data_IF_047376568304
#
_entry.id   IF_047376568304
#
_cell.length_a   1.000
_cell.length_b   1.000
_cell.length_c   1.000
_cell.angle_alpha   90.00
_cell.angle_beta   90.00
_cell.angle_gamma   90.00
#
_symmetry.space_group_name_H-M   'P 1'
#
loop_
_entity.id
_entity.type
_entity.pdbx_description
1 polymer ?
#
# COMPACT_ATOMS: atom_id res chain seq x y z
N UNK A 1 4.37 -1.46 22.48
CA UNK A 1 3.56 -2.47 23.10
C UNK A 1 2.56 -2.49 21.88
N UNK A 2 2.15 -3.90 20.93
CA UNK A 2 1.61 -3.81 20.05
C UNK A 2 0.05 -3.11 20.91
N UNK A 3 -0.36 -2.20 19.96
CA UNK A 3 -1.97 -1.24 19.97
C UNK A 3 -2.58 -1.31 18.59
N UNK A 4 -3.64 -1.69 18.92
CA UNK A 4 -4.91 -1.51 18.06
C UNK A 4 -5.80 -0.57 19.00
N UNK A 5 -6.29 0.86 18.55
CA UNK A 5 -7.08 1.72 18.69
C UNK A 5 -8.22 1.94 17.62
N UNK A 6 -9.19 2.54 17.91
CA UNK A 6 -10.01 2.54 17.61
C UNK A 6 -11.51 3.77 18.22
N UNK A 7 -11.40 4.56 17.33
CA UNK A 7 -12.74 5.73 17.78
C UNK A 7 -13.28 5.96 16.53
N UNK A 8 -14.83 5.80 17.31
CA UNK A 8 -15.83 5.40 16.13
C UNK A 8 -17.26 6.15 16.59
N UNK A 9 -17.77 6.33 15.19
CA UNK A 9 -19.08 6.84 15.77
C UNK A 9 -20.19 5.76 15.06
N UNK A 10 -20.80 5.24 16.49
CA UNK A 10 -21.95 4.93 16.86
C UNK A 10 -23.17 5.56 15.99
N UNK A 11 -23.41 6.61 15.80
CA UNK A 11 -24.31 6.73 15.18
C UNK A 11 -24.49 6.94 13.61
N UNK A 12 -23.39 6.59 13.47
CA UNK A 12 -22.93 6.15 11.57
C UNK A 12 -23.01 4.75 11.56
N UNK A 13 -22.79 4.04 12.75
CA UNK A 13 -22.86 2.22 12.78
C UNK A 13 -24.14 1.95 12.68
N UNK A 14 -25.32 2.73 13.28
CA UNK A 14 -26.27 1.79 13.50
C UNK A 14 -27.03 2.29 12.48
N UNK A 15 -26.41 3.33 11.10
CA UNK A 15 -26.80 3.42 10.14
C UNK A 15 -26.25 2.54 9.05
N UNK A 16 -26.00 1.80 9.77
CA UNK A 16 -24.63 0.41 8.19
C UNK A 16 -23.67 1.17 7.95
N UNK A 17 -23.33 1.89 8.38
CA UNK A 17 -21.24 2.87 7.98
C UNK A 17 -20.93 3.06 8.76
N UNK A 18 -19.56 2.50 8.27
CA UNK A 18 -18.31 1.83 9.36
C UNK A 18 -17.64 3.77 9.21
N UNK A 19 -17.98 4.52 10.39
CA UNK A 19 -17.34 5.86 10.44
C UNK A 19 -16.18 5.24 11.36
N UNK A 20 -14.78 5.53 11.32
CA UNK A 20 -13.95 5.69 12.69
C UNK A 20 -13.28 6.76 11.88
N UNK A 21 -13.13 7.66 13.50
CA UNK A 21 -12.43 8.91 12.93
C UNK A 21 -11.05 8.95 13.59
N UNK A 22 -10.43 7.78 14.53
CA UNK A 22 -9.18 7.53 14.67
C UNK A 22 -9.18 5.98 14.58
N UNK A 23 -7.74 6.01 13.99
CA UNK A 23 -7.38 4.17 14.00
C UNK A 23 -5.68 4.55 13.78
N UNK A 24 -5.31 3.95 15.87
CA UNK A 24 -3.83 3.70 15.59
C UNK A 24 -3.63 2.27 15.74
N UNK A 25 -2.78 1.56 14.45
CA UNK A 25 -2.42 0.42 14.29
C UNK A 25 -1.21 0.17 14.34
N UNK A 26 -0.73 -0.25 15.36
CA UNK A 26 1.09 -0.93 16.02
C UNK A 26 1.14 -1.88 16.00
N UNK A 27 1.98 -1.95 14.57
CA UNK A 27 2.09 -3.59 14.60
C UNK A 27 3.58 -4.01 15.17
N UNK A 28 3.73 -4.75 16.02
CA UNK A 28 5.20 -5.23 16.06
C UNK A 28 5.99 -6.13 15.26
N UNK A 29 5.28 -7.09 14.61
CA UNK A 29 5.59 -7.87 13.98
C UNK A 29 4.24 -7.83 12.88
N UNK A 30 4.90 -7.93 11.41
CA UNK A 30 4.09 -8.21 10.23
C UNK A 30 4.49 -9.57 9.61
N UNK A 31 3.66 -10.79 9.64
CA UNK A 31 3.99 -12.12 9.12
C UNK A 31 3.26 -12.77 7.75
N UNK A 32 4.51 -12.84 6.96
CA UNK A 32 4.16 -13.12 5.51
C UNK A 32 4.36 -14.73 5.74
N UNK A 33 3.97 -15.05 5.22
CA UNK A 33 4.14 -17.34 5.32
C UNK A 33 3.94 -17.73 3.85
N UNK A 34 4.80 -18.11 3.77
CA UNK A 34 4.56 -19.34 2.39
C UNK A 34 4.55 -20.37 2.64
N UNK A 35 3.45 -21.23 2.28
CA UNK A 35 2.94 -22.64 2.94
C UNK A 35 3.78 -23.45 1.92
N UNK A 36 3.67 -24.91 2.36
CA UNK A 36 4.13 -26.09 2.43
C UNK A 36 4.03 -26.04 0.27
N UNK A 37 3.10 -26.00 -0.25
CA UNK A 37 2.41 -25.62 -1.68
C UNK A 37 2.76 -24.36 -2.29
N UNK A 38 3.74 -23.95 -1.67
CA UNK A 38 4.36 -22.60 -1.97
C UNK A 38 3.07 -21.36 -2.40
N UNK A 39 1.71 -21.21 -1.27
CA UNK A 39 0.87 -20.43 -1.54
C UNK A 39 1.27 -19.26 -0.52
N UNK A 40 1.00 -18.14 -0.58
CA UNK A 40 1.09 -16.99 0.84
C UNK A 40 -0.28 -17.01 1.19
N UNK A 41 0.04 -16.47 2.65
CA UNK A 41 -1.27 -16.01 3.42
C UNK A 41 -1.71 -14.49 2.90
N UNK A 42 -1.19 -13.78 1.82
CA UNK A 42 -1.74 -12.82 1.40
C UNK A 42 -2.55 -12.83 -0.42
N UNK A 43 -2.09 -14.15 -0.99
CA UNK A 43 -3.13 -14.62 -2.00
C UNK A 43 -4.50 -14.49 -1.94
N UNK A 44 -4.86 -14.60 -0.60
CA UNK A 44 -6.64 -14.02 -0.46
C UNK A 44 -6.89 -12.93 -0.71
N UNK A 45 -6.00 -11.88 -0.15
CA UNK A 45 -6.28 -10.50 -0.38
C UNK A 45 -6.37 -10.40 -2.04
N UNK A 46 -5.83 -10.71 -2.83
CA UNK A 46 -5.32 -10.63 -4.18
C UNK A 46 -7.36 -11.51 -5.02
N UNK A 47 -7.49 -12.05 -3.98
CA UNK A 47 -9.09 -12.44 -4.69
C UNK A 47 -10.40 -11.66 -4.62
N UNK A 48 -9.85 -10.66 -3.31
CA UNK A 48 -11.14 -9.88 -3.33
C UNK A 48 -11.11 -8.10 -4.39
N UNK A 49 -10.39 -8.33 -4.68
CA UNK A 49 -9.89 -7.20 -5.95
C UNK A 49 -10.91 -7.78 -7.29
N UNK A 50 -10.27 -8.69 -7.61
CA UNK A 50 -11.18 -9.79 -8.73
C UNK A 50 -12.37 -9.38 -8.93
N UNK A 51 -13.13 -9.67 -7.55
CA UNK A 51 -14.33 -9.63 -7.46
C UNK A 51 -15.39 -8.29 -7.25
N UNK A 52 -14.55 -7.59 -8.14
CA UNK A 52 -15.18 -5.98 -8.60
C UNK A 52 -15.97 -6.49 -9.79
N UNK A 53 -15.15 -7.41 -10.62
CA UNK A 53 -15.76 -7.86 -12.47
C UNK A 53 -17.11 -8.71 -11.93
N UNK A 54 -18.48 -8.27 -12.41
CA UNK A 54 -20.09 -8.56 -12.10
C UNK A 54 -19.92 -9.89 -12.78
N UNK A 55 -19.55 -10.87 -11.51
CA UNK A 55 -19.88 -12.39 -11.90
C UNK A 55 -21.20 -12.53 -11.44
N UNK A 56 -22.07 -12.44 -12.82
CA UNK A 56 -23.12 -13.31 -12.34
C UNK A 56 -23.71 -14.80 -12.18
N UNK A 57 -23.39 -14.82 -10.54
CA UNK A 57 -24.50 -15.87 -9.92
C UNK A 57 -24.69 -15.73 -8.14
N UNK A 58 -25.75 -15.07 -8.00
CA UNK A 58 -26.27 -15.46 -6.55
C UNK A 58 -25.80 -16.18 -5.52
N UNK A 59 -24.73 -15.89 -4.80
CA UNK A 59 -24.52 -16.07 -2.85
C UNK A 59 -25.06 -14.49 -2.62
N UNK A 60 -25.58 -14.34 -1.55
CA UNK A 60 -25.61 -13.14 -0.89
C UNK A 60 -24.11 -12.82 -0.46
N UNK A 61 -23.34 -12.32 -0.74
CA UNK A 61 -21.83 -12.24 -0.54
C UNK A 61 -22.18 -10.73 0.25
N UNK A 62 -21.67 -10.83 1.50
CA UNK A 62 -21.69 -9.39 2.25
C UNK A 62 -20.92 -8.21 2.15
N UNK A 63 -21.85 -7.60 1.09
CA UNK A 63 -20.81 -5.85 0.99
C UNK A 63 -20.30 -5.89 2.06
N UNK A 64 -19.12 -5.31 1.51
CA UNK A 64 -18.18 -4.93 2.68
C UNK A 64 -18.97 -3.60 3.34
N UNK A 65 -19.05 -3.01 4.10
CA UNK A 65 -19.92 -2.00 4.39
C UNK A 65 -18.83 -0.88 4.56
N UNK A 66 -19.95 0.22 4.32
CA UNK A 66 -19.03 2.05 3.50
C UNK A 66 -18.49 2.41 4.82
N UNK A 67 -17.43 2.71 4.05
CA UNK A 67 -16.02 2.46 5.59
C UNK A 67 -15.71 4.02 5.38
N UNK A 68 -15.16 4.56 6.50
CA UNK A 68 -14.72 6.01 6.18
C UNK A 68 -13.61 6.06 7.62
N UNK A 69 -12.26 6.09 7.30
CA UNK A 69 -11.27 6.48 7.96
C UNK A 69 -10.50 7.85 8.22
N UNK A 70 -11.13 8.83 9.14
CA UNK A 70 -10.21 9.97 8.66
C UNK A 70 -9.22 10.16 9.14
N UNK A 71 -8.51 9.85 10.05
CA UNK A 71 -7.23 9.19 10.56
C UNK A 71 -6.56 8.10 10.74
N UNK A 72 -5.62 7.13 10.06
CA UNK A 72 -5.40 6.30 10.65
C UNK A 72 -3.46 6.51 11.02
N UNK A 73 -3.43 5.94 11.83
CA UNK A 73 -1.78 6.31 12.72
C UNK A 73 -1.07 4.58 12.34
N UNK A 74 -0.25 4.05 11.71
CA UNK A 74 0.25 3.06 11.21
C UNK A 74 1.66 2.98 11.55
N UNK A 75 1.87 2.45 12.37
CA UNK A 75 3.44 1.75 13.19
C UNK A 75 4.18 0.27 12.48
N UNK A 76 4.37 -0.27 12.11
CA UNK A 76 4.89 -1.04 12.37
C UNK A 76 6.36 -1.54 12.42
N UNK A 77 6.64 -2.40 13.61
CA UNK A 77 7.96 -2.26 13.73
C UNK A 77 9.10 -3.35 13.13
N UNK A 78 8.45 -4.59 12.43
CA UNK A 78 9.30 -5.87 11.74
C UNK A 78 8.41 -6.52 10.71
N UNK A 79 9.07 -6.29 9.56
CA UNK A 79 8.44 -7.85 8.88
C UNK A 79 8.97 -9.24 8.67
N UNK A 80 8.06 -10.40 9.39
CA UNK A 80 9.26 -11.44 9.62
C UNK A 80 8.18 -12.63 7.93
N UNK A 81 9.36 -12.93 7.14
CA UNK A 81 8.91 -13.76 6.67
C UNK A 81 9.11 -15.34 6.65
N UNK A 82 8.12 -16.45 6.75
CA UNK A 82 8.19 -17.45 7.02
C UNK A 82 8.49 -19.14 5.61
N UNK A 83 9.34 -19.18 5.12
CA UNK A 83 8.88 -20.17 4.21
C UNK A 83 8.91 -21.54 4.29
N UNK A 84 7.81 -22.44 4.48
CA UNK A 84 7.92 -24.08 4.56
C UNK A 84 7.18 -24.65 3.33
N UNK A 85 8.01 -23.68 2.03
CA UNK A 85 8.14 -24.83 1.08
C UNK A 85 8.97 -25.91 0.81
N UNK A 86 8.18 -27.10 0.50
CA UNK A 86 9.07 -28.64 0.52
C UNK A 86 9.79 -28.67 1.53
N UNK A 87 9.42 -28.05 2.63
CA UNK A 87 10.39 -28.35 4.55
C UNK A 87 9.50 -28.12 5.47
N UNK A 88 9.59 -29.00 6.45
CA UNK A 88 9.26 -29.38 8.10
C UNK A 88 9.77 -27.68 8.57
N UNK A 89 10.73 -27.30 8.19
CA UNK A 89 11.34 -26.11 9.37
C UNK A 89 10.95 -24.90 8.75
N UNK A 90 10.89 -24.17 8.57
CA UNK A 90 10.83 -22.84 8.16
C UNK A 90 11.89 -22.19 8.00
N UNK A 91 12.50 -21.42 6.43
CA UNK A 91 12.89 -20.60 6.48
C UNK A 91 12.76 -19.28 6.92
N UNK A 92 12.97 -18.78 7.74
CA UNK A 92 12.72 -17.29 8.55
C UNK A 92 13.34 -15.79 7.77
N UNK A 93 13.20 -14.96 7.31
CA UNK A 93 13.80 -13.40 7.38
C UNK A 93 13.22 -12.85 7.99
N UNK A 94 13.81 -11.81 8.82
CA UNK A 94 13.46 -10.83 9.75
C UNK A 94 14.05 -9.27 8.85
N UNK A 95 12.75 -8.41 8.62
CA UNK A 95 13.28 -7.57 7.74
C UNK A 95 12.76 -6.06 9.16
N UNK A 96 13.61 -5.57 9.63
CA UNK A 96 13.19 -4.24 10.45
C UNK A 96 12.73 -2.98 10.04
N UNK A 97 11.19 -2.79 9.49
CA UNK A 97 10.98 -1.77 8.79
C UNK A 97 10.42 -0.69 9.39
N UNK A 98 10.67 -0.63 10.85
CA UNK A 98 10.30 0.87 11.51
C UNK A 98 9.12 1.54 10.85
N UNK A 99 8.18 1.45 10.30
CA UNK A 99 7.01 2.91 9.65
C UNK A 99 6.23 3.06 10.85
N UNK A 100 6.20 4.42 10.55
CA UNK A 100 5.70 5.17 11.35
C UNK A 100 4.95 6.57 11.05
N UNK A 101 3.39 6.17 10.08
CA UNK A 101 3.15 6.93 9.29
C UNK A 101 1.78 7.34 9.62
N UNK A 102 1.09 8.34 8.98
CA UNK A 102 -0.42 8.61 9.17
C UNK A 102 -0.57 9.18 7.84
N UNK A 103 -1.85 9.01 7.45
CA UNK A 103 -2.98 8.66 6.63
C UNK A 103 -4.35 9.76 7.29
N UNK A 104 -5.34 9.75 6.01
CA UNK A 104 -6.32 10.79 6.11
C UNK A 104 -7.20 10.25 4.75
N UNK A 105 -8.53 10.00 5.10
CA UNK A 105 -9.36 10.31 4.51
C UNK A 105 -9.55 9.07 3.97
N UNK A 106 -9.61 7.72 4.64
CA UNK A 106 -8.97 6.64 3.44
C UNK A 106 -10.96 5.85 4.03
N UNK A 107 -11.50 5.85 2.22
CA UNK A 107 -12.39 5.28 2.50
C UNK A 107 -13.13 4.16 1.38
N UNK A 108 -11.89 3.35 1.32
CA UNK A 108 -12.21 2.02 0.34
C UNK A 108 -11.52 1.08 1.41
N UNK A 109 -12.35 0.05 1.75
CA UNK A 109 -11.66 -0.97 3.17
C UNK A 109 -10.36 -1.65 2.33
N UNK A 110 -10.54 -2.11 0.79
CA UNK A 110 -10.02 -2.83 -0.16
C UNK A 110 -8.34 -1.62 -0.14
N UNK A 111 -8.71 -0.37 -0.10
CA UNK A 111 -7.33 0.55 0.11
C UNK A 111 -6.52 0.67 1.02
N UNK A 112 -7.49 0.60 2.33
CA UNK A 112 -7.42 0.39 3.74
C UNK A 112 -6.00 -0.99 3.74
N UNK A 113 -6.75 -2.16 3.65
CA UNK A 113 -5.91 -3.31 3.90
C UNK A 113 -4.23 -3.45 2.78
N UNK A 114 -4.51 -3.35 1.83
CA UNK A 114 -3.73 -2.72 0.31
C UNK A 114 -2.69 -1.98 1.07
N UNK A 115 -2.58 -0.85 1.45
CA UNK A 115 -1.62 0.15 2.29
C UNK A 115 -0.78 -0.33 3.25
N UNK A 116 -1.40 -0.94 4.49
CA UNK A 116 -0.93 -2.02 5.33
C UNK A 116 -0.11 -3.22 4.47
N UNK A 117 -0.35 -3.69 3.70
CA UNK A 117 0.07 -4.77 3.10
C UNK A 117 1.57 -4.03 2.21
N UNK A 118 1.22 -3.42 0.89
CA UNK A 118 2.28 -2.25 0.54
C UNK A 118 3.41 -1.78 1.35
N UNK A 119 2.92 -0.77 2.40
CA UNK A 119 3.83 -0.47 3.28
C UNK A 119 4.74 -1.31 4.03
N UNK A 120 4.08 -2.69 4.67
CA UNK A 120 4.98 -3.86 5.01
C UNK A 120 5.93 -4.31 4.34
N UNK A 121 5.88 -4.10 3.10
CA UNK A 121 6.73 -4.83 2.12
C UNK A 121 7.45 -4.32 1.13
N UNK A 122 6.98 -2.99 1.00
CA UNK A 122 8.00 -1.95 -0.16
C UNK A 122 9.42 -1.73 0.37
N UNK A 123 9.88 -1.76 1.83
CA UNK A 123 11.39 -1.86 2.12
C UNK A 123 11.68 -2.98 2.40
N UNK A 124 11.54 -4.38 2.11
CA UNK A 124 11.68 -5.52 2.11
C UNK A 124 11.87 -6.48 0.76
N UNK A 125 13.01 -7.40 0.49
CA UNK A 125 12.91 -8.49 -0.50
C UNK A 125 11.85 -9.56 -0.93
N UNK A 126 10.94 -9.39 0.39
CA UNK A 126 10.10 -10.12 0.38
C UNK A 126 9.01 -10.18 -1.33
N UNK A 127 8.45 -9.29 -1.60
CA UNK A 127 7.75 -9.19 -3.03
C UNK A 127 8.70 -10.41 -4.13
N UNK A 128 9.94 -9.70 -4.26
CA UNK A 128 10.73 -10.91 -5.34
C UNK A 128 11.06 -12.26 -4.79
N UNK A 129 11.03 -12.59 -3.27
CA UNK A 129 10.91 -14.03 -3.19
C UNK A 129 9.80 -14.80 -3.00
N UNK A 130 8.44 -14.22 -2.88
CA UNK A 130 7.23 -14.13 -2.92
C UNK A 130 6.53 -14.75 -3.95
N UNK A 131 6.76 -14.01 -5.08
CA UNK A 131 6.65 -13.64 -6.56
C UNK A 131 4.93 -13.18 -6.25
N UNK A 132 5.16 -11.98 -4.87
CA UNK A 132 4.25 -11.68 -5.28
C UNK A 132 4.15 -10.01 -5.49
N UNK A 133 2.70 -9.58 -7.07
CA UNK A 133 3.16 -8.55 -7.40
C UNK A 133 2.32 -7.28 -6.64
N UNK A 134 3.63 -6.48 -6.42
CA UNK A 134 3.14 -5.24 -5.61
C UNK A 134 2.37 -4.39 -6.35
N UNK A 135 2.79 -4.39 -7.42
CA UNK A 135 1.82 -3.67 -8.62
C UNK A 135 0.22 -3.32 -8.56
N UNK A 136 -0.37 -5.09 -8.05
CA UNK A 136 -1.66 -5.03 -8.30
C UNK A 136 -2.00 -4.65 -7.23
N UNK A 137 -1.72 -4.41 -6.26
CA UNK A 137 -1.68 -3.15 -4.86
C UNK A 137 -1.85 -1.70 -5.17
N UNK A 138 -1.11 -1.18 -6.05
CA UNK A 138 -0.71 0.24 -6.40
C UNK A 138 -2.32 0.83 -7.40
N UNK A 139 -2.92 0.69 -7.69
CA UNK A 139 -3.89 1.22 -8.25
C UNK A 139 -5.03 1.87 -7.29
N UNK A 140 -5.24 0.95 -6.33
CA UNK A 140 -6.44 1.07 -5.39
C UNK A 140 -5.78 2.26 -3.91
N UNK A 141 -4.38 2.71 -4.39
CA UNK A 141 -3.67 3.50 -3.27
C UNK A 141 -3.67 5.26 -3.66
N UNK A 142 -3.32 5.07 -5.22
CA UNK A 142 -3.14 6.31 -5.33
C UNK A 142 -4.37 7.58 -5.03
N UNK A 143 -5.74 7.43 -4.78
CA UNK A 143 -6.80 8.02 -4.34
C UNK A 143 -6.04 8.40 -2.29
N UNK A 144 -5.25 7.40 -1.76
CA UNK A 144 -5.01 7.55 -0.19
C UNK A 144 -3.51 8.40 -0.25
N UNK A 145 -2.91 8.05 -1.36
CA UNK A 145 -1.19 8.66 -1.45
C UNK A 145 -1.36 9.73 -1.93
N UNK A 146 -2.41 10.43 -3.05
CA UNK A 146 -2.21 11.31 -3.48
C UNK A 146 -2.84 12.68 -2.33
N UNK A 147 -3.18 12.71 -1.49
CA UNK A 147 -3.61 13.36 -0.44
C UNK A 147 -2.17 13.39 0.50
N UNK A 148 -1.26 12.71 0.70
CA UNK A 148 -0.36 12.85 0.74
C UNK A 148 1.11 13.59 0.42
N UNK A 149 0.38 13.62 -0.72
CA UNK A 149 2.02 14.54 -1.50
C UNK A 149 2.00 16.02 -1.53
N UNK A 150 1.05 16.49 -0.32
CA UNK A 150 1.20 17.53 0.15
C UNK A 150 2.79 17.71 1.32
N UNK A 151 3.26 16.46 1.77
CA UNK A 151 3.90 16.77 3.18
C UNK A 151 5.04 15.74 2.50
N UNK A 152 5.38 15.77 1.82
CA UNK A 152 6.65 13.94 1.88
C UNK A 152 7.33 15.78 0.72
N UNK A 153 7.81 16.70 0.60
CA UNK A 153 9.08 17.37 -0.13
C UNK A 153 10.14 17.34 0.30
N UNK A 154 10.56 16.74 1.62
CA UNK A 154 11.76 16.33 2.48
C UNK A 154 12.58 15.38 2.85
N UNK A 155 12.32 14.08 2.57
CA UNK A 155 13.03 12.88 2.73
C UNK A 155 12.49 11.59 1.70
N UNK A 156 13.82 11.61 1.21
CA UNK A 156 14.42 10.37 0.28
C UNK A 156 13.47 9.65 -0.68
N UNK A 157 13.44 9.09 -1.94
CA UNK A 157 13.77 8.32 -2.93
C UNK A 157 12.33 7.31 -2.68
N UNK A 158 11.85 6.93 -2.87
CA UNK A 158 10.99 6.14 -3.38
C UNK A 158 10.30 6.66 -4.32
N UNK A 159 10.34 6.73 -5.15
CA UNK A 159 9.51 7.21 -6.93
C UNK A 159 8.70 5.57 -6.66
N UNK A 160 7.11 5.19 -6.71
CA UNK A 160 6.87 4.19 -7.27
C UNK A 160 6.68 4.58 -8.58
N UNK A 161 7.50 3.34 -9.38
CA UNK A 161 7.68 3.61 -11.22
C UNK A 161 6.29 3.44 -11.76
N UNK A 162 5.44 4.38 -11.62
CA UNK A 162 3.86 3.74 -11.95
C UNK A 162 4.25 3.81 -13.60
N UNK A 163 4.64 3.13 -14.42
CA UNK A 163 4.71 2.71 -15.72
C UNK A 163 3.46 3.12 -16.11
N UNK A 164 3.25 3.39 -17.67
CA UNK A 164 2.54 4.30 -18.77
C UNK A 164 1.64 5.44 -18.36
N UNK A 165 2.14 6.59 -18.12
CA UNK A 165 1.78 7.93 -18.75
C UNK A 165 2.70 8.94 -18.48
N UNK A 166 4.13 9.04 -17.95
CA UNK A 166 5.05 10.05 -17.77
C UNK A 166 5.98 10.35 -19.15
N UNK A 167 6.16 9.78 -20.26
CA UNK A 167 6.76 9.84 -21.33
C UNK A 167 6.78 11.24 -22.01
N UNK A 168 5.48 11.66 -21.78
CA UNK A 168 5.14 12.63 -23.01
C UNK A 168 6.30 14.05 -22.03
N UNK A 169 4.89 14.21 -20.48
CA UNK A 169 5.34 15.55 -20.00
C UNK A 169 6.67 15.80 -19.41
N UNK A 170 7.48 14.33 -19.41
CA UNK A 170 8.88 14.39 -19.08
C UNK A 170 9.82 14.46 -19.77
N UNK A 171 9.74 14.42 -21.27
CA UNK A 171 10.55 14.96 -22.55
C UNK A 171 10.20 16.26 -22.77
N UNK A 172 9.00 17.10 -22.97
CA UNK A 172 9.27 18.36 -22.87
C UNK A 172 9.62 19.00 -21.73
N UNK A 173 9.61 18.73 -20.23
CA UNK A 173 10.69 19.38 -19.62
C UNK A 173 12.05 19.47 -19.71
N UNK A 174 12.25 18.42 -20.04
CA UNK A 174 13.98 18.09 -20.35
C UNK A 174 14.18 18.73 -21.61
N UNK A 175 12.90 18.84 -22.50
CA UNK A 175 13.70 19.52 -23.87
C UNK A 175 13.54 20.98 -23.68
N UNK A 176 12.64 21.88 -22.99
CA UNK A 176 12.65 23.19 -22.65
C UNK A 176 13.76 23.47 -21.42
N UNK A 177 14.26 22.64 -20.81
CA UNK A 177 15.48 22.95 -19.66
C UNK A 177 16.36 22.72 -20.19
N UNK A 178 17.08 22.13 -21.13
CA UNK A 178 18.02 22.05 -22.14
C UNK A 178 18.17 23.06 -23.19
N UNK A 179 16.82 23.77 -23.81
CA UNK A 179 17.30 24.64 -24.59
C UNK A 179 17.16 26.40 -23.77
N UNK A 180 16.85 26.12 -22.60
CA UNK A 180 16.88 27.07 -21.44
C UNK A 180 18.30 27.25 -21.11
N UNK A 181 18.76 26.43 -20.67
CA UNK A 181 20.16 26.19 -20.73
C UNK A 181 21.32 26.88 -21.91
N UNK A 182 20.84 26.39 -22.72
CA UNK A 182 22.01 26.94 -24.06
C UNK A 182 21.79 28.36 -24.10
N UNK A 183 20.26 28.92 -23.80
CA UNK A 183 20.10 30.04 -24.72
C UNK A 183 20.64 31.49 -23.01
N UNK A 184 21.06 30.92 -21.85
CA UNK A 184 21.71 31.31 -20.87
C UNK A 184 23.10 31.30 -20.56
N UNK A 185 23.74 30.35 -21.32
CA UNK A 185 25.64 29.90 -21.57
C UNK A 185 25.96 31.38 -22.10
N UNK A 186 26.83 31.66 -21.86
CA UNK A 186 27.41 32.48 -23.26
C UNK A 186 28.59 31.74 -23.81
N UNK A 187 28.69 30.58 -23.81
CA UNK A 187 29.79 29.87 -25.11
C UNK A 187 29.13 29.20 -26.06
N UNK A 188 30.12 29.65 -27.31
CA UNK A 188 29.56 28.85 -28.42
C UNK A 188 29.22 29.29 -30.34
N UNK A 189 29.82 30.24 -30.76
CA UNK A 189 30.01 29.88 -32.02
C UNK A 189 30.65 28.38 -32.50
#
# INVERSE_FOLDING_TARGET
>A
MPEIYVDYDLGAFLKGKVHLEEVKLNLREFTVVKNRDGKLNLDSLKTVKKKKEPEKTAKKESKMPDLQIDVLELKIGKVIYKDYYNRTTPRAREYNVNINERYENITDPYAFVDLIVVKALMNTSIAGLANFDIGLLGDGLEGVLGGAAGLVKGTAGVALDTGEKLTDTAKEATEKAADTIKSILPFGK
#
